data_IF_228323323782
#
_entry.id   IF_228323323782
#
_cell.length_a   1.000
_cell.length_b   1.000
_cell.length_c   1.000
_cell.angle_alpha   90.00
_cell.angle_beta   90.00
_cell.angle_gamma   90.00
#
_symmetry.space_group_name_H-M   'P 1'
#
loop_
_entity.id
_entity.type
_entity.pdbx_description
1 polymer ?
#
# COMPACT_ATOMS: atom_id res chain seq x y z
N UNK A 1 3.09 19.36 0.26
CA UNK A 1 2.89 19.19 -0.71
C UNK A 1 1.30 18.57 -1.11
N UNK A 2 0.57 19.43 -1.34
CA UNK A 2 -1.27 19.08 -1.55
C UNK A 2 -1.44 18.29 -2.56
N UNK A 3 -2.86 17.37 -3.26
CA UNK A 3 -2.62 16.65 -4.24
C UNK A 3 -2.41 17.42 -5.22
N UNK A 4 -2.51 18.65 -5.77
CA UNK A 4 -1.57 19.40 -7.11
C UNK A 4 -0.02 18.80 -7.18
N UNK A 5 0.20 19.12 -6.01
CA UNK A 5 1.83 18.98 -6.32
C UNK A 5 2.24 17.46 -6.31
N UNK A 6 1.43 16.38 -5.85
CA UNK A 6 1.36 15.06 -5.82
C UNK A 6 1.16 15.17 -7.12
N UNK A 7 0.12 15.15 -7.95
CA UNK A 7 0.32 15.17 -9.08
C UNK A 7 1.41 15.68 -10.20
N UNK A 8 1.69 16.80 -10.42
CA UNK A 8 2.36 17.29 -10.44
C UNK A 8 3.71 16.54 -10.88
N UNK A 9 4.12 16.09 -9.53
CA UNK A 9 5.26 14.60 -9.21
C UNK A 9 5.07 13.32 -10.28
N UNK A 10 3.71 12.90 -9.99
CA UNK A 10 3.46 11.51 -10.41
C UNK A 10 3.61 11.92 -11.99
N UNK A 11 3.27 13.05 -12.42
CA UNK A 11 3.21 13.02 -14.12
C UNK A 11 4.67 12.86 -14.22
N UNK A 12 5.67 13.94 -13.55
CA UNK A 12 7.39 13.62 -14.27
C UNK A 12 7.64 11.85 -13.58
N UNK A 13 7.20 11.32 -12.67
CA UNK A 13 7.66 9.92 -12.76
C UNK A 13 6.97 8.87 -13.69
N UNK A 14 6.29 9.57 -14.39
CA UNK A 14 5.71 8.44 -15.36
C UNK A 14 7.09 8.57 -16.42
N UNK A 15 6.88 9.13 -17.05
CA UNK A 15 8.33 9.08 -17.98
C UNK A 15 9.95 8.84 -17.72
N UNK A 16 10.02 9.57 -15.82
CA UNK A 16 11.56 9.01 -15.94
C UNK A 16 11.81 7.19 -15.50
N UNK A 17 12.97 6.98 -16.26
CA UNK A 17 13.35 5.70 -16.02
C UNK A 17 14.83 5.35 -15.46
N UNK A 18 15.04 6.73 -14.35
CA UNK A 18 16.26 6.59 -13.65
C UNK A 18 15.97 6.96 -12.12
N UNK A 19 14.68 7.17 -11.79
CA UNK A 19 14.51 7.19 -10.40
C UNK A 19 13.95 5.93 -9.61
N UNK A 20 14.54 5.29 -9.06
CA UNK A 20 14.07 3.73 -8.26
C UNK A 20 13.69 4.00 -6.73
N UNK A 21 13.71 5.41 -5.88
CA UNK A 21 13.17 5.52 -5.01
C UNK A 21 13.03 6.83 -4.46
N UNK A 22 11.59 6.94 -4.27
CA UNK A 22 10.80 8.59 -3.90
C UNK A 22 10.33 8.32 -2.33
N UNK A 23 10.50 9.04 -1.51
CA UNK A 23 9.92 9.22 -0.31
C UNK A 23 9.09 10.58 -0.68
N UNK A 24 7.82 10.85 -0.40
CA UNK A 24 6.82 11.88 -0.62
C UNK A 24 5.94 11.79 0.69
N UNK A 25 6.25 11.16 1.65
CA UNK A 25 6.02 11.51 3.44
C UNK A 25 5.27 13.01 3.72
N UNK A 26 4.16 12.96 4.77
CA UNK A 26 4.64 14.33 5.56
C UNK A 26 3.76 15.06 4.35
N UNK A 27 3.16 14.62 3.38
CA UNK A 27 2.84 15.71 2.21
C UNK A 27 1.23 16.41 2.07
N UNK A 28 0.38 15.77 2.92
CA UNK A 28 -0.93 15.91 2.40
C UNK A 28 -1.81 15.87 1.07
N UNK A 29 -1.22 14.41 0.83
CA UNK A 29 -1.54 14.09 -0.85
C UNK A 29 -2.82 13.92 -1.07
N UNK A 30 -3.64 12.93 -0.09
CA UNK A 30 -4.81 12.56 -0.22
C UNK A 30 -5.51 12.02 -1.23
N UNK A 31 -6.73 12.00 -1.34
CA UNK A 31 -6.94 10.97 -2.44
C UNK A 31 -6.65 11.39 -3.98
N UNK A 32 -6.72 12.61 -4.35
CA UNK A 32 -6.32 12.99 -5.42
C UNK A 32 -4.48 12.78 -5.68
N UNK A 33 -4.27 13.02 -4.75
CA UNK A 33 -2.67 12.16 -4.90
C UNK A 33 -2.50 10.93 -5.01
N UNK A 34 -2.59 10.32 -4.20
CA UNK A 34 -3.08 8.59 -4.67
C UNK A 34 -3.56 8.22 -5.47
N UNK A 35 -4.44 9.03 -6.35
CA UNK A 35 -4.81 8.32 -7.54
C UNK A 35 -4.05 8.78 -8.83
N UNK A 36 -3.45 9.86 -8.84
CA UNK A 36 -2.24 10.30 -9.83
C UNK A 36 -0.86 9.33 -9.62
N UNK A 37 -0.57 9.11 -8.13
CA UNK A 37 0.25 7.97 -8.14
C UNK A 37 0.20 6.63 -8.64
N UNK A 38 -1.31 6.10 -8.49
CA UNK A 38 -1.88 5.05 -8.71
C UNK A 38 -1.53 4.85 -10.74
N UNK A 39 -1.83 6.02 -11.46
CA UNK A 39 -1.69 6.19 -12.43
C UNK A 39 -0.17 6.02 -12.91
N UNK A 40 0.45 6.81 -12.33
CA UNK A 40 2.08 6.74 -12.54
C UNK A 40 2.64 5.34 -12.33
N UNK A 41 2.35 4.77 -11.17
CA UNK A 41 2.63 3.39 -11.18
C UNK A 41 1.87 1.85 -11.91
N UNK A 42 1.01 2.33 -12.91
CA UNK A 42 0.64 1.78 -13.98
C UNK A 42 1.38 1.70 -14.87
N UNK A 43 2.05 2.84 -15.23
CA UNK A 43 3.05 3.28 -16.33
C UNK A 43 4.90 3.32 -16.02
N UNK A 44 5.12 3.08 -15.14
CA UNK A 44 6.12 3.65 -14.36
C UNK A 44 7.11 1.84 -13.84
N UNK A 45 8.12 1.63 -14.65
CA UNK A 45 8.52 0.38 -14.22
C UNK A 45 9.88 0.49 -13.85
N UNK A 46 10.71 1.50 -13.54
CA UNK A 46 11.57 2.05 -13.07
C UNK A 46 11.52 1.71 -10.89
N UNK A 47 10.30 2.61 -10.60
CA UNK A 47 10.70 2.71 -8.94
C UNK A 47 10.34 1.43 -8.73
N UNK A 48 11.54 1.44 -7.63
CA UNK A 48 11.05 -0.06 -6.37
C UNK A 48 11.18 0.09 -5.33
N UNK A 49 10.87 1.83 -4.46
CA UNK A 49 10.45 2.49 -3.31
C UNK A 49 9.78 3.32 -3.30
N UNK A 50 8.62 3.50 -2.96
CA UNK A 50 7.84 4.15 -2.44
C UNK A 50 7.06 4.48 -0.86
N UNK A 51 7.89 6.36 -0.83
CA UNK A 51 7.35 6.28 0.66
C UNK A 51 5.98 7.28 0.60
N UNK A 52 5.03 6.44 1.24
CA UNK A 52 3.79 7.30 1.14
C UNK A 52 3.08 7.79 2.89
N UNK A 53 4.23 7.42 4.32
CA UNK A 53 3.93 8.09 5.13
C UNK A 53 3.17 9.56 5.29
N UNK A 54 2.22 9.09 6.21
CA UNK A 54 1.46 10.74 6.79
C UNK A 54 1.34 11.59 5.94
N UNK A 55 0.07 11.27 5.03
CA UNK A 55 -0.64 11.98 3.83
C UNK A 55 -1.82 11.81 3.44
N UNK A 56 -2.20 12.04 4.88
CA UNK A 56 -4.08 11.61 4.80
C UNK A 56 -4.88 10.75 3.91
N UNK A 57 -4.22 9.58 3.64
CA UNK A 57 -4.78 8.83 2.62
C UNK A 57 -5.65 7.34 3.44
N UNK A 58 -7.15 7.89 3.12
CA UNK A 58 -8.03 7.37 3.71
C UNK A 58 -8.51 6.15 2.43
N UNK A 59 -9.24 5.15 3.09
CA UNK A 59 -9.84 3.85 2.37
C UNK A 59 -9.90 4.13 0.69
N UNK A 60 -10.63 5.20 0.17
CA UNK A 60 -10.48 5.37 -1.21
C UNK A 60 -9.06 5.53 -2.03
N UNK A 61 -8.72 6.63 -1.41
CA UNK A 61 -7.14 6.24 -1.81
C UNK A 61 -6.26 5.29 -1.48
N UNK A 62 -6.56 4.18 -0.82
CA UNK A 62 -6.10 3.17 -0.54
C UNK A 62 -6.51 2.24 -1.59
N UNK A 63 -7.77 2.53 -1.93
CA UNK A 63 -8.05 1.61 -2.97
C UNK A 63 -7.57 1.87 -4.58
N UNK A 64 -7.32 3.14 -4.60
CA UNK A 64 -6.27 3.69 -6.13
C UNK A 64 -5.25 2.69 -6.07
N UNK A 65 -4.58 2.86 -4.50
CA UNK A 65 -3.16 2.14 -4.89
C UNK A 65 -3.15 0.58 -5.07
N UNK A 66 -4.30 0.34 -4.06
CA UNK A 66 -4.61 -1.40 -4.22
C UNK A 66 -4.44 -2.41 -5.47
N UNK A 67 -5.33 -1.49 -6.25
CA UNK A 67 -5.68 -1.63 -8.06
C UNK A 67 -4.25 -1.45 -8.65
N UNK A 68 -3.45 -0.67 -8.37
CA UNK A 68 -1.95 -0.82 -9.13
C UNK A 68 -1.44 -1.80 -8.79
N UNK A 69 -1.01 -2.05 -7.57
CA UNK A 69 -0.26 -3.31 -7.12
C UNK A 69 -0.86 -4.71 -8.05
N UNK A 70 -1.69 -5.22 -8.32
CA UNK A 70 -2.41 -6.27 -8.85
C UNK A 70 -1.67 -6.14 -10.35
N UNK A 71 -1.25 -5.26 -10.80
CA UNK A 71 -0.53 -5.16 -12.15
C UNK A 71 0.97 -4.25 -12.36
N UNK A 72 1.30 -3.84 -11.03
CA UNK A 72 2.94 -3.23 -10.87
C UNK A 72 3.18 -4.40 -10.22
N UNK A 73 4.98 -4.75 -10.74
CA UNK A 73 5.60 -6.16 -10.61
C UNK A 73 6.76 -5.27 -10.42
N UNK A 74 7.43 -4.05 -10.05
CA UNK A 74 8.35 -3.62 -10.32
C UNK A 74 8.41 -2.97 -8.52
N UNK A 75 7.83 -1.94 -7.78
CA UNK A 75 7.46 -2.00 -6.33
C UNK A 75 8.17 -2.98 -5.98
N UNK A 76 8.68 -2.97 -4.65
CA UNK A 76 9.03 -3.80 -4.23
C UNK A 76 8.79 -3.34 -2.52
N UNK A 77 8.77 -1.99 -1.99
CA UNK A 77 9.07 -1.48 -1.24
C UNK A 77 7.67 -0.32 -1.06
N UNK A 78 6.95 -0.81 -0.11
CA UNK A 78 6.17 0.70 -0.22
C UNK A 78 6.07 0.53 1.37
N UNK A 79 5.71 2.21 1.19
CA UNK A 79 4.87 2.70 3.23
C UNK A 79 3.79 3.44 2.96
N UNK A 80 3.05 3.00 3.63
CA UNK A 80 1.49 3.49 3.78
C UNK A 80 1.19 3.72 5.37
N UNK A 81 2.16 3.56 5.80
CA UNK A 81 2.40 4.14 7.64
C UNK A 81 1.47 5.52 7.85
N UNK A 82 1.02 5.75 8.92
CA UNK A 82 0.79 7.01 9.61
C UNK A 82 -0.61 7.21 8.30
N UNK A 83 -1.50 6.86 8.30
CA UNK A 83 -2.82 7.40 7.43
C UNK A 83 -3.81 6.90 8.07
N UNK A 84 -5.28 7.02 7.63
CA UNK A 84 -6.24 6.55 8.16
C UNK A 84 -7.09 5.90 7.31
N UNK A 85 -6.18 4.51 6.94
CA UNK A 85 -6.73 3.37 5.86
C UNK A 85 -7.02 2.22 7.10
N UNK A 86 -8.32 2.30 6.67
CA UNK A 86 -9.72 1.06 7.31
C UNK A 86 -10.04 0.14 6.33
N UNK A 87 -11.21 -0.93 7.12
CA UNK A 87 -11.48 -1.92 6.69
C UNK A 87 -11.64 -2.15 5.29
N UNK A 88 -12.46 -1.58 4.98
CA UNK A 88 -12.57 -1.00 3.43
C UNK A 88 -11.76 -1.42 2.42
N UNK A 89 -10.72 -0.53 2.88
CA UNK A 89 -8.84 -0.59 1.54
C UNK A 89 -8.56 -1.81 2.38
N UNK A 90 -8.40 -2.48 3.60
CA UNK A 90 -8.07 -3.46 4.29
C UNK A 90 -8.25 -4.85 3.40
N UNK A 91 -9.47 -4.86 3.03
CA UNK A 91 -10.40 -6.13 1.81
C UNK A 91 -9.88 -6.19 0.39
N UNK A 92 -9.43 -4.61 -0.46
CA UNK A 92 -8.77 -4.60 -1.23
C UNK A 92 -7.55 -4.94 -1.50
N UNK A 93 -6.42 -4.16 -0.42
CA UNK A 93 -5.21 -4.73 0.12
C UNK A 93 -5.09 -5.81 -0.41
N UNK A 94 -5.62 -6.50 0.48
CA UNK A 94 -5.13 -7.83 0.54
C UNK A 94 -5.90 -8.71 -0.38
N UNK A 95 -6.60 -8.55 -1.24
CA UNK A 95 -6.49 -9.14 -2.59
C UNK A 95 -6.09 -8.74 -3.40
N UNK A 96 -5.17 -7.49 -3.66
CA UNK A 96 -4.24 -7.11 -4.29
C UNK A 96 -2.90 -7.51 -3.99
N UNK A 97 -2.76 -7.85 -2.44
CA UNK A 97 -1.35 -8.43 -1.87
C UNK A 97 -1.23 -10.44 -2.80
N UNK A 98 -2.65 -10.60 -2.40
CA UNK A 98 -2.45 -12.59 -3.21
C UNK A 98 -2.10 -12.08 -4.54
N UNK A 99 -2.71 -11.46 -5.37
CA UNK A 99 -1.78 -11.60 -6.73
C UNK A 99 -0.83 -10.70 -6.98
N UNK A 100 -0.15 -10.00 -6.26
CA UNK A 100 1.17 -8.91 -6.59
C UNK A 100 2.05 -10.09 -6.10
N UNK A 101 2.90 -9.96 -7.69
CA UNK A 101 4.13 -10.54 -7.28
C UNK A 101 5.56 -9.75 -7.32
N UNK A 102 6.19 -8.26 -6.76
CA UNK A 102 6.79 -7.49 -6.71
C UNK A 102 6.92 -7.23 -5.69
N UNK A 103 6.30 -6.60 -4.89
CA UNK A 103 6.51 -6.29 -3.73
C UNK A 103 7.03 -7.05 -2.37
N UNK A 104 7.88 -6.81 -1.72
CA UNK A 104 8.28 -7.84 -0.58
C UNK A 104 8.63 -6.90 0.51
N UNK A 105 8.23 -5.46 0.82
CA UNK A 105 7.95 -5.08 2.28
C UNK A 105 6.54 -4.27 1.85
N UNK A 106 5.88 -4.04 2.83
CA UNK A 106 4.61 -3.36 3.22
C UNK A 106 4.43 -3.05 4.59
N UNK A 107 4.14 -1.54 4.75
CA UNK A 107 4.40 -0.85 5.57
C UNK A 107 3.15 -0.41 6.13
N UNK A 108 1.76 -0.96 7.09
CA UNK A 108 0.62 -0.50 7.08
C UNK A 108 0.20 0.07 9.14
N UNK A 109 1.94 0.33 9.72
CA UNK A 109 1.46 0.38 10.63
C UNK A 109 0.80 1.79 10.68
N UNK A 110 0.66 2.14 11.90
CA UNK A 110 -0.29 3.62 12.33
C UNK A 110 -1.56 3.35 11.39
N UNK A 111 -2.14 2.93 11.23
CA UNK A 111 -3.61 2.98 10.50
C UNK A 111 -4.78 2.38 11.04
N UNK A 112 -5.84 2.42 10.74
CA UNK A 112 -7.48 2.32 11.15
C UNK A 112 -7.93 0.77 10.91
N UNK A 113 -6.88 -0.14 10.40
CA UNK A 113 -7.17 -1.52 9.78
C UNK A 113 -7.47 -2.64 11.33
N UNK A 114 -9.14 -3.22 10.85
CA UNK A 114 -9.49 -3.83 12.18
C UNK A 114 -10.46 -5.17 11.31
N UNK A 115 -10.40 -6.09 12.26
CA UNK A 115 -11.52 -6.99 12.00
C UNK A 115 -11.49 -7.14 10.49
N UNK A 116 -12.56 -7.18 9.63
CA UNK A 116 -12.89 -7.60 8.26
C UNK A 116 -11.11 -7.39 7.87
N UNK A 117 -10.94 -6.35 7.77
CA UNK A 117 -9.65 -6.28 6.98
C UNK A 117 -8.34 -6.73 6.90
N UNK A 118 -8.09 -6.88 8.80
CA UNK A 118 -7.27 -7.96 9.38
C UNK A 118 -7.07 -8.77 8.47
N UNK A 119 -8.70 -9.67 8.28
CA UNK A 119 -8.55 -11.12 8.02
C UNK A 119 -8.28 -11.20 6.72
N UNK A 120 -9.10 -10.23 6.04
CA UNK A 120 -8.50 -9.97 4.31
C UNK A 120 -7.13 -9.87 3.78
N UNK A 121 -6.49 -9.40 4.88
CA UNK A 121 -5.13 -8.90 4.93
C UNK A 121 -4.04 -10.29 4.67
N UNK A 122 -4.78 -10.97 6.04
CA UNK A 122 -4.07 -12.36 6.31
C UNK A 122 -4.24 -13.50 5.61
N UNK A 123 -5.34 -13.29 4.96
CA UNK A 123 -5.47 -14.45 3.84
C UNK A 123 -5.02 -13.98 2.23
N UNK A 124 -4.82 -12.66 2.59
CA UNK A 124 -3.58 -12.49 0.82
C UNK A 124 -2.61 -12.54 0.93
N UNK A 125 -1.61 -12.36 2.10
CA UNK A 125 -0.55 -13.01 3.03
C UNK A 125 -0.31 -14.03 3.14
N UNK A 126 -1.29 -15.11 3.20
CA UNK A 126 -1.33 -16.56 3.31
C UNK A 126 -1.03 -16.64 1.73
N UNK A 127 -1.93 -16.59 0.55
CA UNK A 127 -1.62 -16.80 -0.43
C UNK A 127 -0.12 -15.67 -1.43
N UNK A 128 0.58 -14.79 -0.78
CA UNK A 128 1.41 -14.26 -1.42
C UNK A 128 2.58 -14.96 -1.24
N UNK A 129 3.44 -15.20 -1.92
CA UNK A 129 5.11 -16.03 -1.83
C UNK A 129 6.08 -15.11 -2.01
N UNK A 130 5.85 -13.99 -2.31
CA UNK A 130 7.25 -12.93 -2.89
C UNK A 130 6.80 -11.80 -1.34
N UNK A 131 6.10 -11.44 -0.70
CA UNK A 131 6.22 -10.71 0.66
C UNK A 131 7.18 -11.02 1.65
N UNK A 132 7.90 -10.26 2.11
CA UNK A 132 8.70 -10.40 3.17
C UNK A 132 8.73 -9.55 4.20
N UNK A 133 8.20 -8.80 4.57
CA UNK A 133 7.73 -7.98 5.59
C UNK A 133 6.87 -7.45 5.56
N UNK A 134 5.32 -7.33 6.39
CA UNK A 134 4.41 -6.76 6.26
C UNK A 134 4.09 -6.38 7.89
N UNK A 135 4.27 -4.43 7.92
CA UNK A 135 3.97 -3.78 9.66
C UNK A 135 2.45 -3.47 9.84
N UNK A 136 1.85 -4.47 10.51
CA UNK A 136 0.90 -3.52 11.11
C UNK A 136 0.79 -3.38 12.38
N UNK A 137 1.59 -2.99 12.56
CA UNK A 137 1.69 -2.50 14.48
C UNK A 137 0.64 -1.25 14.41
N UNK A 138 0.21 -1.08 15.44
CA UNK A 138 -0.63 0.36 15.82
C UNK A 138 -1.87 0.67 15.02
N UNK A 139 -1.95 -0.87 14.92
CA UNK A 139 -3.87 -1.41 14.13
C UNK A 139 -4.61 -1.49 15.23
N UNK A 140 -5.68 -1.67 14.47
CA UNK A 140 -6.53 -2.56 15.92
C UNK A 140 -7.21 -3.79 15.27
N UNK A 141 -5.93 -4.87 15.31
CA UNK A 141 -5.88 -6.12 14.69
C UNK A 141 -6.99 -7.17 15.57
N UNK A 142 -7.61 -7.02 17.08
CA UNK A 142 -8.39 -7.65 17.35
C UNK A 142 -7.58 -9.18 17.52
N UNK A 143 -8.43 -10.00 18.53
CA UNK A 143 -8.31 -11.43 18.28
C UNK A 143 -8.58 -12.25 17.12
N UNK A 144 -9.29 -11.93 16.36
CA UNK A 144 -9.57 -12.74 15.50
C UNK A 144 -8.77 -12.29 13.78
N UNK A 145 -8.15 -11.48 14.11
CA UNK A 145 -7.56 -10.84 13.29
C UNK A 145 -6.05 -11.28 13.90
N UNK A 146 -5.61 -11.43 14.75
CA UNK A 146 -4.26 -11.97 15.31
C UNK A 146 -4.05 -13.47 14.98
N UNK A 147 -5.55 -13.88 15.21
CA UNK A 147 -5.71 -15.95 15.01
C UNK A 147 -5.82 -15.69 13.47
N UNK A 148 -6.42 -15.46 12.48
CA UNK A 148 -6.20 -15.13 11.12
C UNK A 148 -5.00 -14.79 10.90
N UNK A 149 -3.96 -14.15 11.37
CA UNK A 149 -2.67 -13.98 10.95
C UNK A 149 -1.28 -15.05 11.48
N UNK A 150 -1.81 -15.90 12.35
CA UNK A 150 -0.76 -16.52 12.87
C UNK A 150 -1.24 -17.84 12.11
N UNK A 151 -2.60 -18.44 11.19
CA UNK A 151 -2.84 -19.19 10.57
C UNK A 151 -2.14 -19.07 9.09
N UNK A 152 -2.15 -17.87 8.69
CA UNK A 152 -1.30 -17.52 7.40
C UNK A 152 -0.33 -17.35 7.32
N UNK A 153 0.94 -17.34 8.82
CA UNK A 153 2.23 -17.47 8.36
C UNK A 153 2.78 -19.11 8.86
N UNK A 154 1.81 -20.00 9.12
CA UNK A 154 1.91 -21.04 9.44
C UNK A 154 2.52 -22.09 8.47
N UNK A 155 2.05 -22.10 7.39
CA UNK A 155 2.69 -22.97 6.14
C UNK A 155 4.32 -21.86 5.51
#
# INVERSE_FOLDING_TARGET
MEGTGGAAMAEMLKENCYITEVDLGENRLGECGAQALSSMLMENTTLVSLGLSGNELADRAAQHLALTLTSNTKLETLDLSHNTIGDAAGQVLGHAIAENTGLKSLSLAWNCIRGKGVVALAKGLGDNIFLRTLDLSYNGLGKDGAIALGEAIKD
#
